data_IF_834676766122
#
_entry.id   IF_834676766122
#
_cell.length_a   1.000
_cell.length_b   1.000
_cell.length_c   1.000
_cell.angle_alpha   90.00
_cell.angle_beta   90.00
_cell.angle_gamma   90.00
#
_symmetry.space_group_name_H-M   'P 1'
#
loop_
_entity.id
_entity.type
_entity.pdbx_description
1 polymer ?
#
# COMPACT_ATOMS: atom_id res chain seq x y z
N UNK A 1 35.06 -2.03 -4.51
CA UNK A 1 35.20 -0.95 -5.31
C UNK A 1 34.53 0.05 -4.56
N UNK A 2 34.93 1.30 -3.93
CA UNK A 2 34.90 2.68 -3.55
C UNK A 2 34.15 3.35 -4.59
N UNK A 3 32.71 3.41 -4.89
CA UNK A 3 32.69 3.82 -5.71
C UNK A 3 31.71 5.91 -5.01
N UNK A 4 32.90 6.47 -5.26
CA UNK A 4 32.49 8.06 -4.81
C UNK A 4 31.24 8.63 -5.52
N UNK A 5 30.54 9.50 -4.54
CA UNK A 5 29.17 9.99 -5.45
C UNK A 5 28.97 10.48 -6.23
N UNK A 6 30.16 10.79 -7.09
CA UNK A 6 30.29 11.83 -8.69
C UNK A 6 28.79 11.26 -9.73
N UNK A 7 29.59 9.80 -9.81
CA UNK A 7 28.69 9.46 -11.39
C UNK A 7 26.89 9.25 -11.45
N UNK A 8 26.04 9.83 -10.27
CA UNK A 8 24.87 9.77 -10.52
C UNK A 8 24.30 10.38 -11.31
N UNK A 9 23.45 10.06 -12.51
CA UNK A 9 22.86 11.19 -13.43
C UNK A 9 20.90 10.52 -13.10
N UNK A 10 21.21 11.04 -12.01
CA UNK A 10 19.25 11.17 -11.45
C UNK A 10 19.70 12.37 -9.71
N UNK A 11 18.33 12.78 -9.87
CA UNK A 11 17.73 13.20 -8.30
C UNK A 11 17.97 11.89 -7.10
N UNK A 12 18.58 11.96 -6.14
CA UNK A 12 19.01 10.67 -5.52
C UNK A 12 17.72 10.85 -4.56
N UNK A 13 16.85 9.67 -4.49
CA UNK A 13 16.12 9.24 -3.66
C UNK A 13 15.88 9.65 -2.27
N UNK A 14 15.55 10.85 -1.65
CA UNK A 14 16.04 10.97 -0.27
C UNK A 14 15.45 9.89 0.27
N UNK A 15 16.77 9.61 1.37
CA UNK A 15 16.63 8.51 2.53
C UNK A 15 16.04 8.85 3.58
N UNK A 16 14.42 8.41 3.19
CA UNK A 16 13.80 8.89 4.16
C UNK A 16 13.97 7.86 5.53
N UNK A 17 13.52 8.86 6.48
CA UNK A 17 13.97 8.60 8.18
C UNK A 17 13.42 6.86 9.12
N UNK A 18 14.33 6.66 9.50
CA UNK A 18 14.19 5.38 10.58
C UNK A 18 13.11 4.43 11.00
N UNK A 19 12.16 4.65 10.52
CA UNK A 19 10.82 3.76 11.05
C UNK A 19 10.10 3.36 9.31
N UNK A 20 11.07 1.86 9.23
CA UNK A 20 10.60 1.43 7.97
C UNK A 20 10.46 -0.19 8.54
N UNK A 21 8.87 -0.60 8.15
CA UNK A 21 8.96 -1.88 8.24
C UNK A 21 8.81 -2.48 7.02
N UNK A 22 9.59 -3.89 7.52
CA UNK A 22 9.61 -4.77 6.00
C UNK A 22 8.64 -5.78 5.24
N UNK A 23 8.72 -5.69 4.71
CA UNK A 23 7.59 -7.17 3.34
C UNK A 23 8.23 -7.49 2.59
N UNK A 24 8.04 -8.86 3.00
CA UNK A 24 9.02 -9.83 1.92
C UNK A 24 8.20 -10.72 1.00
N UNK A 25 8.56 -10.41 -0.24
CA UNK A 25 7.41 -11.31 -1.29
C UNK A 25 8.52 -12.46 -2.06
N UNK A 26 7.84 -13.74 -1.72
CA UNK A 26 8.41 -15.38 -2.47
C UNK A 26 7.14 -15.07 -3.30
N UNK A 27 8.43 -15.31 -4.75
CA UNK A 27 7.46 -15.10 -6.01
C UNK A 27 8.33 -16.57 -6.82
N UNK A 28 7.00 -17.33 -7.38
CA UNK A 28 7.66 -17.73 -8.64
C UNK A 28 7.21 -17.71 -10.00
N UNK A 29 7.44 -18.11 -10.84
CA UNK A 29 7.62 -17.94 -12.45
C UNK A 29 8.01 -18.77 -13.07
N UNK A 30 7.57 -19.41 -14.56
CA UNK A 30 7.61 -20.34 -15.48
C UNK A 30 8.10 -19.84 -17.09
N UNK A 31 8.24 -20.70 -17.46
CA UNK A 31 9.37 -20.74 -19.21
C UNK A 31 8.15 -20.27 -19.98
N UNK A 32 6.55 -20.66 -19.90
CA UNK A 32 5.46 -20.42 -20.04
C UNK A 32 5.07 -18.89 -20.19
N UNK A 33 5.48 -18.33 -19.16
CA UNK A 33 4.98 -16.85 -18.92
C UNK A 33 4.21 -16.36 -17.45
N UNK A 34 4.20 -17.74 -16.66
CA UNK A 34 3.04 -17.64 -15.49
C UNK A 34 3.51 -17.52 -14.24
N UNK A 35 3.08 -16.52 -13.89
CA UNK A 35 3.45 -16.40 -12.43
C UNK A 35 2.15 -17.28 -11.42
N UNK A 36 2.97 -17.66 -10.51
CA UNK A 36 2.19 -18.08 -9.04
C UNK A 36 1.94 -17.16 -8.23
N UNK A 37 0.81 -16.93 -7.49
CA UNK A 37 0.43 -16.08 -6.52
C UNK A 37 1.50 -16.19 -5.43
N UNK A 38 2.14 -14.25 -5.09
CA UNK A 38 2.55 -14.13 -4.41
C UNK A 38 2.52 -14.62 -2.66
N UNK A 39 3.42 -15.31 -2.35
CA UNK A 39 3.25 -15.70 -0.86
C UNK A 39 4.13 -14.23 -0.31
N UNK A 40 3.15 -13.13 0.71
CA UNK A 40 4.07 -12.42 1.45
C UNK A 40 4.04 -12.21 2.85
N UNK A 41 4.99 -12.14 3.30
CA UNK A 41 5.41 -12.37 4.61
C UNK A 41 5.39 -10.92 4.96
N UNK A 42 4.47 -10.15 6.05
CA UNK A 42 4.63 -9.31 7.04
C UNK A 42 5.17 -9.33 8.49
N UNK A 43 5.72 -8.24 8.87
CA UNK A 43 6.24 -8.41 10.19
C UNK A 43 5.20 -8.32 11.16
N UNK A 44 4.69 -9.19 12.22
CA UNK A 44 4.14 -9.15 12.81
C UNK A 44 3.06 -10.33 13.82
N UNK A 45 2.31 -10.15 14.58
CA UNK A 45 2.15 -11.29 15.22
C UNK A 45 0.49 -11.81 14.73
N UNK A 46 -0.25 -10.93 14.02
CA UNK A 46 -1.47 -11.38 14.37
C UNK A 46 -2.09 -11.19 12.93
N UNK A 47 -3.01 -11.42 11.80
CA UNK A 47 -3.76 -11.26 10.78
C UNK A 47 -4.67 -10.40 11.47
N UNK A 48 -5.28 -9.05 10.91
CA UNK A 48 -5.81 -8.30 11.08
C UNK A 48 -7.18 -8.44 9.60
N UNK A 49 -8.06 -8.22 10.28
CA UNK A 49 -9.09 -8.12 9.24
C UNK A 49 -9.22 -7.48 8.25
N UNK A 50 -8.93 -5.71 8.38
CA UNK A 50 -8.72 -5.12 7.87
C UNK A 50 -7.58 -4.81 6.37
N UNK A 51 -6.58 -5.46 6.61
CA UNK A 51 -5.09 -6.34 5.42
C UNK A 51 -6.03 -7.26 4.42
N UNK A 52 -7.03 -8.02 4.90
CA UNK A 52 -8.02 -9.20 4.31
C UNK A 52 -9.33 -8.46 3.12
N UNK A 53 -9.80 -7.50 3.70
CA UNK A 53 -10.95 -6.66 3.30
C UNK A 53 -11.03 -5.72 1.98
N UNK A 54 -9.60 -5.87 1.73
CA UNK A 54 -9.05 -4.78 0.50
C UNK A 54 -9.75 -5.75 -1.12
N UNK A 55 -11.02 -5.14 -1.55
CA UNK A 55 -11.26 -5.67 -2.39
C UNK A 55 -10.57 -5.63 -3.89
N UNK A 56 -9.41 -5.24 -4.06
CA UNK A 56 -8.70 -5.36 -5.21
C UNK A 56 -7.56 -6.39 -4.72
N UNK A 57 -7.52 -7.16 -3.43
CA UNK A 57 -6.65 -8.00 -3.08
C UNK A 57 -7.42 -9.61 -3.76
N UNK A 58 -6.69 -10.25 -4.24
CA UNK A 58 -6.72 -11.41 -4.79
C UNK A 58 -6.74 -12.64 -3.30
N UNK A 59 -7.95 -13.19 -3.62
CA UNK A 59 -8.26 -14.54 -2.81
C UNK A 59 -7.31 -15.51 -2.27
N UNK A 60 -6.66 -15.86 -3.58
CA UNK A 60 -6.07 -16.74 -3.92
C UNK A 60 -4.17 -16.41 -3.30
N UNK A 61 -3.86 -15.51 -2.95
CA UNK A 61 -2.89 -14.43 -2.80
C UNK A 61 -2.60 -15.50 -0.86
N UNK A 62 -1.54 -15.50 -0.65
CA UNK A 62 -0.83 -15.78 0.69
C UNK A 62 -0.51 -14.96 1.36
N UNK A 63 -0.89 -14.67 2.85
CA UNK A 63 -0.39 -13.38 3.49
C UNK A 63 0.23 -14.76 4.79
N UNK A 64 1.40 -14.74 4.84
CA UNK A 64 2.21 -14.96 6.21
C UNK A 64 2.90 -13.70 7.21
N UNK A 65 2.83 -14.24 8.02
CA UNK A 65 3.67 -13.32 9.91
C UNK A 65 4.51 -13.84 10.11
N UNK A 66 5.63 -12.93 10.62
CA UNK A 66 6.75 -13.48 10.81
C UNK A 66 7.45 -12.23 12.11
N UNK A 67 7.89 -12.54 13.05
CA UNK A 67 8.17 -11.49 14.00
C UNK A 67 8.69 -10.07 13.58
N UNK A 68 9.62 -10.21 12.14
CA UNK A 68 10.88 -9.56 11.92
C UNK A 68 10.46 -9.21 9.92
N UNK A 69 9.68 -9.90 9.54
CA UNK A 69 8.86 -9.75 8.35
C UNK A 69 9.86 -10.68 7.06
N UNK A 70 10.94 -11.11 7.66
CA UNK A 70 11.75 -12.61 7.39
C UNK A 70 11.48 -13.66 7.39
N UNK A 71 11.76 -14.43 5.99
CA UNK A 71 11.38 -15.66 6.02
C UNK A 71 12.32 -16.84 6.86
N UNK A 72 11.80 -17.75 7.09
CA UNK A 72 12.43 -19.02 8.12
C UNK A 72 12.15 -20.76 7.31
N UNK A 73 12.72 -21.10 7.92
CA UNK A 73 12.35 -22.99 7.66
C UNK A 73 10.81 -22.94 7.43
N UNK A 74 10.30 -22.86 8.27
CA UNK A 74 8.95 -23.28 8.57
C UNK A 74 7.92 -22.53 7.37
N UNK A 75 8.01 -21.13 7.17
CA UNK A 75 7.30 -19.93 6.36
C UNK A 75 8.47 -20.49 4.75
N UNK A 76 9.37 -21.14 4.82
CA UNK A 76 9.68 -21.69 3.71
C UNK A 76 9.41 -22.93 2.95
N UNK A 77 9.18 -23.82 3.97
CA UNK A 77 8.14 -25.08 3.60
C UNK A 77 6.96 -24.90 3.50
N UNK A 78 6.14 -23.81 4.07
CA UNK A 78 5.10 -23.33 3.75
C UNK A 78 4.83 -22.70 2.28
N UNK A 79 5.62 -21.75 2.10
CA UNK A 79 5.43 -21.40 0.46
C UNK A 79 5.77 -22.75 -0.48
N UNK A 80 6.64 -23.87 -0.08
CA UNK A 80 6.93 -24.72 -0.75
C UNK A 80 5.89 -25.40 -0.91
N UNK A 81 4.91 -25.48 -0.02
CA UNK A 81 3.43 -26.49 -0.04
C UNK A 81 2.40 -25.42 -0.88
N UNK A 82 2.66 -24.49 -0.92
CA UNK A 82 2.18 -23.42 -1.48
C UNK A 82 2.46 -23.16 -2.81
N UNK A 83 3.54 -23.20 -3.72
CA UNK A 83 4.17 -23.52 -4.45
C UNK A 83 3.42 -24.80 -5.50
N UNK A 84 3.89 -25.62 -4.44
CA UNK A 84 3.33 -27.13 -5.05
C UNK A 84 2.02 -27.03 -5.55
N UNK A 85 0.54 -26.38 -4.76
CA UNK A 85 -0.27 -26.88 -4.76
C UNK A 85 -0.33 -25.84 -5.79
N UNK A 86 0.20 -24.84 -6.20
CA UNK A 86 -0.72 -23.48 -7.59
C UNK A 86 0.23 -24.11 -8.83
N UNK A 87 1.19 -25.10 -8.79
CA UNK A 87 1.53 -25.76 -9.96
C UNK A 87 1.60 -27.04 -10.38
N UNK A 88 0.59 -27.56 -9.72
CA UNK A 88 0.39 -29.14 -9.56
C UNK A 88 -0.38 -29.40 -10.85
N UNK A 89 -1.38 -28.72 -11.25
CA UNK A 89 -1.99 -28.25 -12.70
C UNK A 89 -1.42 -28.17 -13.91
N UNK A 90 0.21 -27.39 -13.52
CA UNK A 90 0.45 -26.37 -14.54
C UNK A 90 1.85 -27.33 -15.13
N UNK A 91 2.02 -28.36 -14.84
CA UNK A 91 3.28 -29.58 -14.95
C UNK A 91 2.73 -30.31 -16.60
N UNK A 92 3.94 -30.11 -17.30
CA UNK A 92 3.96 -31.06 -18.22
C UNK A 92 5.13 -32.36 -17.90
N UNK A 93 4.26 -33.64 -17.42
CA UNK A 93 4.75 -35.13 -17.10
C UNK A 93 5.01 -35.42 -15.63
N UNK A 94 5.37 -35.58 -14.72
CA UNK A 94 5.83 -35.92 -13.61
C UNK A 94 6.77 -35.68 -12.43
N UNK A 95 7.44 -34.46 -13.17
CA UNK A 95 8.32 -34.10 -12.29
C UNK A 95 9.00 -32.25 -12.67
N UNK A 96 8.74 -31.18 -11.67
CA UNK A 96 8.93 -29.86 -12.06
C UNK A 96 10.59 -29.61 -11.25
N UNK A 97 11.01 -28.83 -12.06
CA UNK A 97 11.80 -28.14 -12.07
C UNK A 97 12.01 -26.95 -10.95
N UNK A 98 12.37 -26.79 -9.92
CA UNK A 98 12.36 -25.99 -9.19
C UNK A 98 13.71 -24.82 -8.97
N UNK A 99 14.10 -23.83 -9.77
CA UNK A 99 15.59 -23.20 -9.73
C UNK A 99 15.25 -22.16 -8.61
N UNK A 100 16.14 -22.00 -7.21
CA UNK A 100 16.05 -21.69 -6.42
C UNK A 100 18.34 -20.60 -6.04
N UNK A 101 17.83 -19.87 -5.64
CA UNK A 101 19.36 -18.91 -5.31
C UNK A 101 19.37 -19.82 -3.81
N UNK A 102 20.86 -19.93 -3.44
CA UNK A 102 21.74 -20.54 -2.22
C UNK A 102 21.49 -20.01 -0.82
N UNK A 103 20.06 -19.79 -0.46
CA UNK A 103 19.38 -19.03 0.56
C UNK A 103 19.19 -20.49 1.31
N UNK A 104 19.80 -19.76 2.93
CA UNK A 104 19.68 -20.94 3.81
C UNK A 104 18.45 -21.19 4.08
N UNK A 105 17.34 -21.16 3.97
CA UNK A 105 15.79 -21.41 3.97
C UNK A 105 15.16 -22.60 3.54
N UNK A 106 16.06 -22.49 2.68
CA UNK A 106 16.28 -23.97 1.46
C UNK A 106 16.60 -24.99 1.49
N UNK A 107 17.50 -25.64 2.65
CA UNK A 107 18.33 -26.15 2.88
C UNK A 107 17.78 -27.12 4.07
N UNK A 108 16.36 -27.35 4.53
CA UNK A 108 15.80 -28.23 5.41
C UNK A 108 15.83 -29.20 5.18
N UNK A 109 16.10 -30.77 6.13
CA UNK A 109 15.59 -31.41 5.94
C UNK A 109 14.01 -31.94 5.39
N UNK A 110 13.52 -31.12 5.88
CA UNK A 110 12.03 -31.40 5.96
C UNK A 110 11.04 -30.61 4.27
N UNK A 111 12.22 -29.78 4.02
CA UNK A 111 11.88 -29.28 2.71
C UNK A 111 12.68 -29.92 1.45
N UNK A 112 13.36 -30.39 1.47
CA UNK A 112 14.15 -31.37 0.59
C UNK A 112 13.17 -32.37 0.38
N UNK A 113 12.68 -33.52 1.61
CA UNK A 113 11.76 -34.44 1.67
C UNK A 113 10.56 -34.23 1.06
N UNK A 114 9.71 -33.03 0.91
CA UNK A 114 8.38 -33.38 0.79
C UNK A 114 9.24 -32.78 -0.74
N UNK A 115 10.11 -32.01 -1.73
CA UNK A 115 10.14 -32.15 -2.79
C UNK A 115 10.47 -33.49 -3.28
N UNK A 116 11.53 -34.27 -2.76
CA UNK A 116 10.93 -35.79 -3.44
C UNK A 116 9.80 -36.28 -3.48
N UNK A 117 9.12 -36.52 -2.10
CA UNK A 117 7.23 -37.04 -2.23
C UNK A 117 6.92 -36.39 -3.19
N UNK A 118 7.37 -35.32 -3.39
CA UNK A 118 6.28 -33.88 -4.68
C UNK A 118 6.91 -34.40 -5.81
N UNK A 119 8.09 -34.89 -6.12
CA UNK A 119 8.32 -34.98 -7.58
C UNK A 119 9.01 -33.38 -8.12
N UNK A 120 9.22 -32.64 -7.06
CA UNK A 120 10.50 -31.50 -7.41
C UNK A 120 11.47 -31.92 -7.37
N UNK A 121 11.89 -31.09 -8.09
CA UNK A 121 13.89 -31.11 -8.22
C UNK A 121 14.17 -30.27 -8.41
N UNK A 122 15.02 -29.96 -7.15
CA UNK A 122 15.74 -28.88 -6.90
C UNK A 122 16.90 -28.58 -7.77
N UNK A 123 17.30 -27.21 -7.97
CA UNK A 123 18.39 -26.35 -8.30
C UNK A 123 18.95 -25.22 -8.12
N UNK A 124 20.10 -25.45 -7.30
CA UNK A 124 20.35 -24.07 -6.51
C UNK A 124 21.30 -23.42 -7.57
N UNK A 125 21.19 -21.93 -7.63
CA UNK A 125 22.53 -21.74 -8.45
C UNK A 125 23.07 -21.36 -7.58
N UNK A 126 24.40 -21.37 -8.37
CA UNK A 126 25.47 -20.71 -8.27
C UNK A 126 25.80 -19.58 -6.68
N UNK A 127 26.60 -19.36 -5.84
CA UNK A 127 26.46 -17.88 -5.24
C UNK A 127 26.76 -16.99 -5.72
N UNK A 128 26.07 -15.62 -5.45
CA UNK A 128 26.29 -13.93 -6.09
C UNK A 128 25.82 -14.56 -7.42
N UNK A 129 25.60 -15.45 -8.30
CA UNK A 129 24.80 -15.72 -9.41
C UNK A 129 23.32 -15.05 -10.04
N UNK A 130 22.59 -14.44 -9.00
CA UNK A 130 21.23 -14.61 -8.96
C UNK A 130 21.03 -13.09 -10.45
N UNK A 131 21.70 -11.88 -10.18
CA UNK A 131 21.62 -11.09 -11.13
C UNK A 131 21.97 -11.74 -12.22
N UNK A 132 22.23 -13.07 -12.48
CA UNK A 132 23.03 -13.63 -14.27
C UNK A 132 21.57 -14.46 -14.51
N UNK A 133 21.72 -15.67 -13.72
CA UNK A 133 20.75 -16.63 -13.99
C UNK A 133 19.54 -16.80 -13.43
N UNK A 134 18.85 -15.74 -12.31
CA UNK A 134 17.68 -15.97 -12.10
C UNK A 134 16.70 -15.09 -12.51
N UNK A 135 15.53 -15.57 -13.70
CA UNK A 135 14.96 -14.77 -14.15
C UNK A 135 13.92 -14.07 -13.20
N UNK A 136 13.69 -13.83 -12.58
CA UNK A 136 13.15 -12.52 -11.51
C UNK A 136 13.58 -11.65 -10.81
N UNK A 137 15.28 -11.63 -10.94
CA UNK A 137 16.18 -10.25 -10.51
C UNK A 137 16.85 -9.97 -12.21
N UNK A 138 16.73 -10.59 -13.03
CA UNK A 138 17.16 -10.50 -14.19
C UNK A 138 16.10 -9.58 -15.25
N UNK A 139 14.90 -9.75 -15.18
CA UNK A 139 13.76 -9.33 -16.01
C UNK A 139 12.35 -8.94 -15.05
N UNK A 140 12.31 -9.26 -14.00
CA UNK A 140 10.85 -9.01 -12.84
C UNK A 140 10.68 -7.94 -12.33
N UNK A 141 11.86 -8.08 -11.28
CA UNK A 141 11.97 -6.92 -10.18
C UNK A 141 12.33 -6.27 -10.04
N UNK A 142 13.05 -5.65 -11.25
CA UNK A 142 13.31 -4.40 -11.83
C UNK A 142 12.26 -3.79 -12.16
N UNK A 143 11.63 -4.18 -13.55
CA UNK A 143 9.88 -3.25 -13.20
C UNK A 143 9.13 -3.25 -12.56
N UNK A 144 8.85 -4.35 -11.71
CA UNK A 144 8.37 -4.22 -10.81
C UNK A 144 8.20 -3.28 -9.54
N UNK A 145 9.70 -3.35 -9.14
CA UNK A 145 10.08 -2.22 -8.05
C UNK A 145 9.76 -0.52 -8.94
N UNK A 146 10.18 -0.45 -9.86
CA UNK A 146 9.75 0.70 -10.24
C UNK A 146 8.35 1.12 -10.58
N UNK A 147 7.37 0.18 -11.04
CA UNK A 147 5.84 0.03 -10.73
C UNK A 147 5.05 0.39 -9.45
N UNK A 148 6.26 -0.35 -7.86
CA UNK A 148 5.26 0.39 -6.98
C UNK A 148 5.71 1.55 -6.61
N UNK A 149 7.25 2.05 -7.08
CA UNK A 149 7.73 3.03 -6.58
C UNK A 149 6.97 4.23 -7.11
N UNK A 150 6.08 4.31 -8.27
CA UNK A 150 5.14 4.70 -9.20
C UNK A 150 3.96 5.37 -8.00
N UNK A 151 3.66 3.58 -7.90
CA UNK A 151 2.35 3.60 -6.54
C UNK A 151 2.73 4.23 -5.49
N UNK A 152 3.90 4.71 -4.96
CA UNK A 152 4.15 5.13 -3.63
C UNK A 152 4.39 6.76 -4.25
N UNK A 153 4.55 7.10 -4.81
CA UNK A 153 4.85 8.71 -5.56
C UNK A 153 3.26 9.14 -5.85
N UNK A 154 2.75 8.36 -6.54
CA UNK A 154 1.00 8.65 -6.59
C UNK A 154 0.28 8.74 -5.09
N UNK A 155 0.46 7.97 -4.23
CA UNK A 155 -0.18 8.04 -2.85
C UNK A 155 0.34 9.24 -2.56
N UNK A 156 1.88 9.82 -2.19
CA UNK A 156 2.29 11.20 -1.93
C UNK A 156 1.57 12.49 -2.30
N UNK A 157 1.99 12.06 -3.41
CA UNK A 157 0.33 13.18 -4.16
C UNK A 157 -0.39 13.62 -3.37
N UNK A 158 -1.23 12.47 -3.56
CA UNK A 158 -2.29 12.56 -2.54
C UNK A 158 -2.25 12.75 -0.83
N UNK A 159 -0.96 13.31 -0.84
CA UNK A 159 -0.77 13.20 0.60
C UNK A 159 -1.05 12.04 1.71
N UNK A 160 -0.93 11.12 1.39
CA UNK A 160 -0.50 10.05 1.93
C UNK A 160 1.01 9.58 1.92
N UNK A 161 1.62 10.08 3.54
CA UNK A 161 2.82 10.31 3.75
C UNK A 161 3.12 8.82 4.87
N UNK A 162 2.36 7.86 4.85
CA UNK A 162 2.99 6.88 5.64
C UNK A 162 2.26 5.91 5.42
N UNK A 163 2.93 4.81 5.20
CA UNK A 163 2.46 3.65 4.19
C UNK A 163 2.81 3.04 5.51
N UNK A 164 1.93 2.19 5.81
CA UNK A 164 1.10 0.83 6.18
C UNK A 164 1.08 -0.24 5.31
N UNK A 165 0.63 -1.48 5.98
CA UNK A 165 0.00 -2.36 5.40
C UNK A 165 -1.06 -2.58 4.71
N UNK A 166 -2.04 -1.38 4.69
CA UNK A 166 -3.37 -1.22 4.04
C UNK A 166 -2.99 -0.32 3.07
N UNK A 167 -2.05 0.48 3.10
CA UNK A 167 -1.74 1.00 1.87
C UNK A 167 -0.67 0.02 0.80
N UNK A 168 0.29 -0.74 1.51
CA UNK A 168 0.83 -1.55 0.45
C UNK A 168 0.49 -2.44 -0.17
N UNK A 169 -0.92 -3.32 0.13
CA UNK A 169 -1.10 -4.60 -0.48
C UNK A 169 -2.10 -3.52 -1.68
N UNK A 170 -2.83 -2.90 -2.18
CA UNK A 170 -3.67 -2.02 -3.35
C UNK A 170 -2.23 -1.90 -3.81
N UNK A 171 -1.27 -1.16 -3.13
CA UNK A 171 -0.12 -0.65 -4.32
C UNK A 171 0.74 -1.69 -4.57
N UNK A 172 0.77 -2.79 -4.49
CA UNK A 172 1.67 -3.79 -4.50
C UNK A 172 0.78 -4.65 -5.45
N UNK A 173 -0.80 -4.75 -5.41
CA UNK A 173 -1.26 -5.46 -6.06
C UNK A 173 -1.23 -4.56 -7.36
N UNK A 174 -1.57 -3.73 -7.76
CA UNK A 174 -1.63 -2.55 -9.18
C UNK A 174 -0.08 -3.04 -9.89
N UNK A 175 1.10 -2.96 -8.82
CA UNK A 175 2.33 -3.10 -9.54
C UNK A 175 2.71 -4.71 -9.89
N UNK A 176 2.19 -5.47 -9.23
CA UNK A 176 2.26 -7.00 -9.59
C UNK A 176 1.60 -6.65 -11.27
N UNK A 177 -0.11 -6.68 -10.80
CA UNK A 177 -0.43 -6.99 -11.97
C UNK A 177 -0.55 -6.03 -13.37
N UNK A 178 0.81 -4.95 -13.32
CA UNK A 178 1.19 -4.00 -14.43
C UNK A 178 2.67 -5.14 -14.68
N UNK A 179 3.01 -5.60 -14.07
CA UNK A 179 4.71 -5.75 -14.52
C UNK A 179 4.56 -7.44 -14.09
N UNK A 180 4.11 -8.40 -13.68
CA UNK A 180 4.32 -9.68 -14.19
C UNK A 180 3.37 -10.24 -14.97
N UNK A 181 3.71 -9.91 -16.29
CA UNK A 181 2.83 -10.16 -17.30
C UNK A 181 4.02 -11.60 -18.45
N UNK A 182 3.15 -12.13 -19.24
CA UNK A 182 3.75 -13.57 -19.86
C UNK A 182 5.09 -13.15 -20.62
N UNK A 183 4.96 -11.66 -21.24
CA UNK A 183 5.92 -10.70 -21.93
C UNK A 183 7.34 -10.44 -21.30
N UNK A 184 7.20 -10.12 -20.10
CA UNK A 184 8.51 -9.55 -19.14
C UNK A 184 8.94 -10.96 -18.73
N UNK A 185 8.16 -12.24 -18.07
CA UNK A 185 8.81 -13.16 -17.54
C UNK A 185 9.42 -14.08 -18.91
N UNK A 186 8.77 -14.60 -19.90
CA UNK A 186 9.56 -15.24 -20.94
C UNK A 186 10.65 -14.13 -21.53
N UNK A 187 10.83 -12.95 -21.50
CA UNK A 187 11.61 -11.86 -21.76
C UNK A 187 12.78 -12.48 -20.49
N UNK A 188 12.48 -12.61 -19.09
CA UNK A 188 13.09 -12.64 -18.28
C UNK A 188 13.95 -13.95 -18.00
N UNK A 189 13.55 -14.99 -18.22
CA UNK A 189 13.87 -16.61 -18.70
C UNK A 189 14.81 -16.31 -20.13
N UNK A 190 14.48 -15.64 -21.50
CA UNK A 190 15.86 -15.74 -22.32
C UNK A 190 16.85 -14.26 -22.11
N UNK A 191 16.74 -13.87 -21.02
CA UNK A 191 17.39 -12.74 -20.54
C UNK A 191 18.32 -14.08 -19.55
N UNK A 192 18.02 -14.50 -18.68
CA UNK A 192 19.25 -15.61 -17.81
C UNK A 192 19.56 -16.75 -18.44
N UNK A 193 18.99 -16.93 -20.22
CA UNK A 193 19.78 -18.34 -20.98
C UNK A 193 18.97 -19.08 -20.40
N UNK A 194 17.93 -19.56 -19.87
CA UNK A 194 17.61 -20.43 -20.02
C UNK A 194 16.21 -21.02 -20.42
N UNK A 195 15.64 -20.47 -21.30
CA UNK A 195 15.14 -20.64 -22.68
C UNK A 195 15.14 -19.58 -23.65
N UNK A 196 15.16 -19.92 -24.65
CA UNK A 196 15.79 -20.91 -24.83
C UNK A 196 16.86 -20.99 -24.28
N UNK A 197 17.89 -22.36 -24.05
CA UNK A 197 18.72 -22.49 -23.25
C UNK A 197 19.95 -21.81 -24.47
N UNK A 198 20.79 -20.58 -23.72
CA UNK A 198 21.47 -19.85 -24.01
C UNK A 198 22.77 -19.56 -23.68
N UNK A 199 23.84 -20.77 -23.12
CA UNK A 199 25.07 -20.44 -21.97
C UNK A 199 25.38 -19.26 -22.09
N UNK A 200 26.17 -19.01 -23.77
CA UNK A 200 27.23 -17.65 -24.12
C UNK A 200 26.23 -16.41 -24.24
N UNK A 201 24.92 -16.15 -24.14
CA UNK A 201 24.46 -14.88 -23.74
C UNK A 201 24.35 -14.57 -22.21
N UNK A 202 24.77 -15.16 -21.30
CA UNK A 202 25.38 -15.35 -19.86
C UNK A 202 26.77 -15.42 -19.54
N UNK A 203 27.36 -16.06 -20.40
CA UNK A 203 29.31 -16.44 -19.99
C UNK A 203 29.43 -14.90 -21.06
N UNK A 204 29.03 -14.32 -21.87
CA UNK A 204 29.73 -12.90 -22.57
C UNK A 204 29.57 -11.61 -21.58
N UNK A 205 28.06 -11.89 -20.74
CA UNK A 205 28.56 -10.45 -19.62
C UNK A 205 29.19 -11.09 -18.43
N UNK A 206 30.08 -11.85 -18.51
CA UNK A 206 31.23 -12.06 -17.28
C UNK A 206 32.50 -10.93 -17.56
N UNK A 207 32.58 -10.84 -19.22
CA UNK A 207 33.74 -10.09 -19.64
C UNK A 207 33.35 -8.55 -19.60
N UNK A 208 33.80 -7.49 -18.59
CA UNK A 208 33.34 -6.62 -18.30
C UNK A 208 34.55 -5.31 -19.11
N UNK A 209 33.72 -5.00 -20.26
CA UNK A 209 34.03 -4.08 -20.48
C UNK A 209 33.50 -2.46 -20.30
N UNK A 210 34.27 -1.49 -19.28
CA UNK A 210 34.06 -0.17 -18.96
C UNK A 210 34.05 0.77 -20.12
N UNK A 211 32.38 0.88 -19.81
CA UNK A 211 32.00 2.31 -21.02
C UNK A 211 32.00 3.72 -20.14
N UNK A 212 32.59 4.56 -20.69
CA UNK A 212 32.88 5.81 -19.77
C UNK A 212 32.04 6.54 -20.58
N UNK A 213 30.68 7.45 -19.86
CA UNK A 213 29.90 8.18 -20.56
C UNK A 213 30.15 9.67 -21.23
N UNK A 214 30.17 9.61 -22.24
CA UNK A 214 30.28 10.73 -23.14
C UNK A 214 29.75 12.27 -22.18
N UNK A 215 30.63 13.10 -21.91
CA UNK A 215 29.68 14.15 -21.24
C UNK A 215 29.05 15.22 -21.94
N UNK A 216 28.12 15.87 -21.42
CA UNK A 216 26.81 16.58 -21.88
C UNK A 216 27.32 17.92 -22.59
N UNK A 217 26.87 18.40 -23.51
CA UNK A 217 27.76 19.62 -24.27
C UNK A 217 26.48 20.43 -23.58
N UNK A 218 27.24 21.62 -22.74
CA UNK A 218 26.09 22.80 -22.58
C UNK A 218 26.16 23.72 -23.85
N UNK A 219 24.49 23.98 -24.09
CA UNK A 219 24.05 25.25 -24.76
C UNK A 219 24.20 26.36 -24.03
N UNK A 220 24.94 26.95 -24.31
CA UNK A 220 24.79 28.55 -23.96
C UNK A 220 23.08 29.34 -24.81
N UNK A 221 22.27 29.97 -23.44
CA UNK A 221 21.56 30.48 -23.64
C UNK A 221 21.42 31.85 -23.74
N UNK A 222 21.31 32.66 -24.92
CA UNK A 222 21.42 33.78 -25.53
C UNK A 222 19.99 34.11 -24.66
N UNK A 223 20.32 35.78 -24.50
CA UNK A 223 19.08 36.31 -23.92
C UNK A 223 18.28 36.89 -24.76
N UNK A 224 16.91 36.92 -24.61
CA UNK A 224 15.77 37.66 -25.48
C UNK A 224 15.63 38.89 -25.25
N UNK A 225 15.16 40.18 -26.22
CA UNK A 225 14.52 41.22 -25.53
C UNK A 225 12.92 41.03 -25.09
N UNK A 226 12.81 42.39 -24.12
CA UNK A 226 11.99 42.32 -23.14
C UNK A 226 10.21 42.26 -24.27
N UNK A 227 9.69 41.44 -24.35
CA UNK A 227 8.09 41.54 -24.56
C UNK A 227 6.99 41.29 -23.74
N UNK A 228 5.45 41.99 -23.87
CA UNK A 228 4.81 42.03 -23.40
C UNK A 228 4.35 40.70 -22.21
N UNK A 229 4.53 41.56 -20.68
CA UNK A 229 4.53 40.69 -19.73
C UNK A 229 2.88 39.66 -19.59
N UNK A 230 2.55 39.26 -19.28
CA UNK A 230 1.56 37.92 -19.40
C UNK A 230 1.30 38.22 -17.48
N UNK A 231 -0.24 38.87 -17.02
CA UNK A 231 -0.72 38.92 -15.98
C UNK A 231 -0.48 37.77 -15.31
N UNK A 232 -0.13 37.43 -14.08
CA UNK A 232 0.17 36.27 -13.01
C UNK A 232 -0.66 36.57 -11.86
N UNK A 233 -1.35 37.74 -11.51
CA UNK A 233 -1.73 37.68 -10.06
C UNK A 233 -3.31 38.29 -10.74
N UNK A 234 -3.98 38.58 -10.02
CA UNK A 234 -5.74 39.22 -9.66
C UNK A 234 -5.45 40.54 -10.02
N UNK A 235 -4.15 41.08 -9.38
CA UNK A 235 -3.73 42.70 -8.99
C UNK A 235 -3.54 43.43 -10.37
N UNK A 236 -2.33 42.48 -10.99
CA UNK A 236 -1.72 42.48 -12.60
C UNK A 236 -2.96 42.32 -13.22
N UNK A 237 -4.02 41.81 -13.47
CA UNK A 237 -5.09 41.55 -14.68
C UNK A 237 -6.05 42.89 -14.33
N UNK A 238 -6.29 43.16 -13.66
CA UNK A 238 -6.82 44.48 -13.13
C UNK A 238 -6.37 45.43 -13.47
N UNK A 239 -4.94 46.06 -12.93
CA UNK A 239 -4.23 46.93 -13.63
C UNK A 239 -3.79 46.99 -15.25
N UNK A 240 -4.16 45.70 -15.67
CA UNK A 240 -3.84 45.33 -17.10
C UNK A 240 -5.04 46.36 -17.93
N UNK A 241 -6.55 45.44 -17.32
CA UNK A 241 -7.27 45.84 -17.80
C UNK A 241 -7.74 47.67 -17.22
N UNK A 242 -7.46 47.75 -16.44
CA UNK A 242 -7.62 49.41 -15.86
C UNK A 242 -6.72 50.18 -16.99
N UNK A 243 -5.66 49.66 -17.62
CA UNK A 243 -4.55 50.29 -18.75
C UNK A 243 -5.24 50.38 -20.14
N UNK A 244 -5.77 48.90 -20.46
CA UNK A 244 -6.55 48.69 -21.39
C UNK A 244 -7.54 50.08 -22.29
N UNK A 245 -8.73 50.24 -20.85
CA UNK A 245 -9.55 50.98 -20.71
C UNK A 245 -9.49 52.18 -20.94
N UNK A 246 -8.24 52.74 -20.51
CA UNK A 246 -7.70 54.55 -20.57
C UNK A 246 -7.25 54.59 -21.76
N UNK A 247 -6.59 53.35 -22.67
CA UNK A 247 -6.26 53.40 -23.73
C UNK A 247 -7.18 53.67 -25.25
N UNK A 248 -8.19 52.55 -24.85
CA UNK A 248 -9.42 52.38 -25.85
C UNK A 248 -10.17 54.06 -25.41
N UNK A 249 -10.66 54.38 -24.60
CA UNK A 249 -11.11 55.48 -24.38
C UNK A 249 -10.60 57.08 -25.11
N UNK A 250 -9.42 56.86 -25.03
CA UNK A 250 -8.05 57.74 -25.70
C UNK A 250 -7.55 57.66 -27.32
N UNK A 251 -8.14 56.42 -27.47
CA UNK A 251 -7.74 56.25 -29.17
C UNK A 251 -8.35 57.08 -30.23
N UNK A 252 -7.85 58.02 -30.96
CA UNK A 252 -8.39 59.13 -31.95
C UNK A 252 -8.39 58.57 -33.54
N UNK A 253 -7.29 57.67 -33.73
CA UNK A 253 -6.72 57.42 -35.17
C UNK A 253 -5.77 56.65 -35.41
N UNK A 254 -4.65 56.13 -34.54
CA UNK A 254 -3.42 55.85 -34.72
C UNK A 254 -3.82 54.13 -34.89
N UNK A 255 -2.49 53.25 -35.28
CA UNK A 255 -2.92 51.87 -35.25
C UNK A 255 -3.39 51.56 -34.29
N UNK A 256 -4.07 50.16 -33.99
CA UNK A 256 -4.65 49.45 -33.34
C UNK A 256 -3.66 48.44 -32.45
N UNK A 257 -2.13 48.58 -32.76
CA UNK A 257 -1.74 47.23 -33.19
C UNK A 257 -0.78 47.11 -31.36
N UNK A 258 -1.18 48.09 -30.86
CA UNK A 258 -0.72 48.24 -29.54
C UNK A 258 -1.76 47.88 -28.20
N UNK A 259 -3.33 47.60 -28.44
CA UNK A 259 -4.74 47.52 -27.96
C UNK A 259 -4.99 45.99 -28.28
N UNK A 260 -4.56 45.66 -29.60
CA UNK A 260 -4.50 43.91 -29.76
C UNK A 260 -3.69 43.48 -29.03
N UNK A 261 -2.37 43.87 -29.69
CA UNK A 261 -1.30 43.40 -28.22
C UNK A 261 -1.54 43.16 -26.60
N UNK A 262 -2.06 44.43 -26.27
CA UNK A 262 -2.87 43.89 -24.95
C UNK A 262 -4.00 43.12 -24.24
N UNK A 263 -5.02 43.19 -25.30
CA UNK A 263 -5.75 42.16 -25.28
C UNK A 263 -5.35 40.88 -25.89
N UNK A 264 -4.49 40.60 -26.84
CA UNK A 264 -4.22 38.89 -26.70
C UNK A 264 -2.81 38.42 -25.65
N UNK A 265 -2.31 39.49 -25.03
CA UNK A 265 -1.55 39.23 -23.60
C UNK A 265 -2.70 38.94 -22.38
N UNK A 266 -3.59 39.73 -21.69
CA UNK A 266 -4.75 39.13 -21.31
C UNK A 266 -5.57 37.97 -21.64
N UNK A 267 -5.98 37.80 -22.76
CA UNK A 267 -6.49 36.56 -23.46
C UNK A 267 -5.44 35.37 -23.31
N UNK A 268 -4.14 35.30 -23.54
CA UNK A 268 -3.13 34.50 -23.01
C UNK A 268 -3.41 34.17 -21.20
N UNK A 269 -3.47 35.66 -20.56
CA UNK A 269 -3.30 35.27 -19.28
C UNK A 269 -4.69 34.47 -18.47
N UNK A 270 -5.46 34.97 -19.36
CA UNK A 270 -6.33 34.11 -18.56
C UNK A 270 -6.38 32.68 -18.86
N UNK A 271 -6.24 32.79 -20.20
CA UNK A 271 -6.32 31.07 -20.65
C UNK A 271 -4.83 30.06 -19.83
N UNK A 272 -3.58 31.18 -19.63
CA UNK A 272 -3.16 30.27 -18.30
C UNK A 272 -3.48 29.87 -16.86
N UNK A 273 -4.51 31.10 -16.37
CA UNK A 273 -4.90 30.67 -15.17
C UNK A 273 -5.97 30.02 -15.32
N UNK A 274 -6.72 29.69 -16.31
CA UNK A 274 -8.03 28.48 -16.47
C UNK A 274 -7.76 27.30 -16.58
N UNK A 275 -6.22 26.69 -17.29
CA UNK A 275 -5.44 25.54 -17.51
C UNK A 275 -5.36 25.56 -16.05
N UNK A 276 -4.56 26.34 -15.16
CA UNK A 276 -3.96 26.11 -13.25
C UNK A 276 -5.59 25.47 -12.87
N UNK A 277 -6.29 26.64 -12.90
CA UNK A 277 -7.77 26.53 -12.32
C UNK A 277 -8.37 24.80 -12.47
N UNK A 278 -7.87 24.20 -13.70
CA UNK A 278 -9.02 23.44 -14.05
C UNK A 278 -7.91 22.25 -13.56
N UNK A 279 -6.09 22.45 -13.47
CA UNK A 279 -5.33 21.06 -12.80
C UNK A 279 -5.99 20.97 -11.49
N UNK A 280 -5.41 22.14 -10.78
CA UNK A 280 -6.08 22.54 -9.36
C UNK A 280 -7.04 21.75 -8.92
N UNK A 281 -8.56 22.19 -9.93
CA UNK A 281 -9.51 21.42 -9.64
C UNK A 281 -9.53 19.92 -9.56
N UNK A 282 -8.83 19.04 -10.39
CA UNK A 282 -8.52 17.97 -10.73
C UNK A 282 -7.67 17.22 -9.55
N UNK A 283 -7.30 17.61 -8.97
CA UNK A 283 -6.19 17.33 -8.19
C UNK A 283 -6.46 17.52 -6.94
N UNK A 284 -7.40 18.39 -6.48
CA UNK A 284 -8.35 18.88 -5.30
C UNK A 284 -9.32 17.30 -5.35
N UNK A 285 -9.82 17.45 -6.46
CA UNK A 285 -10.70 16.24 -6.49
C UNK A 285 -9.62 14.59 -5.74
N UNK A 286 -8.99 14.30 -6.71
CA UNK A 286 -8.22 13.50 -6.63
C UNK A 286 -7.63 13.21 -4.98
N UNK A 287 -7.10 14.23 -4.76
CA UNK A 287 -7.32 14.54 -2.68
C UNK A 287 -8.31 14.05 -1.90
N UNK A 288 -9.16 14.83 -1.99
CA UNK A 288 -10.56 14.49 -1.73
C UNK A 288 -10.82 13.21 -1.42
N UNK A 289 -10.99 12.03 -2.31
CA UNK A 289 -11.53 10.94 -2.96
C UNK A 289 -10.04 10.05 -2.40
N UNK A 290 -8.66 10.43 -2.17
CA UNK A 290 -8.02 9.56 -1.12
C UNK A 290 -8.49 9.95 0.15
N UNK A 291 -7.88 11.06 0.46
CA UNK A 291 -8.68 10.99 1.89
C UNK A 291 -10.14 10.46 2.05
N UNK A 292 -10.91 9.94 1.73
CA UNK A 292 -12.45 9.64 1.90
C UNK A 292 -11.67 7.65 2.40
N UNK A 293 -11.04 7.38 0.95
CA UNK A 293 -10.40 6.02 0.99
C UNK A 293 -9.39 5.71 2.25
N UNK A 294 -8.93 6.89 3.10
CA UNK A 294 -8.26 6.88 4.03
C UNK A 294 -8.86 7.02 5.21
N UNK A 295 -9.81 7.75 5.33
CA UNK A 295 -10.60 7.75 6.75
C UNK A 295 -11.45 6.63 6.55
N UNK A 296 -12.23 5.77 5.57
CA UNK A 296 -12.67 4.39 5.62
C UNK A 296 -11.82 3.58 6.09
N UNK A 297 -10.70 3.67 5.97
CA UNK A 297 -9.22 2.50 6.09
C UNK A 297 -8.78 2.56 7.73
N UNK A 298 -8.75 3.78 8.13
CA UNK A 298 -8.78 3.99 9.20
C UNK A 298 -9.47 3.89 10.37
N UNK A 299 -10.65 3.82 9.95
CA UNK A 299 -12.04 3.56 10.55
C UNK A 299 -12.45 2.32 10.92
N UNK A 300 -12.17 1.35 9.78
CA UNK A 300 -12.05 -0.03 9.70
C UNK A 300 -11.73 -0.99 11.02
N UNK A 301 -12.26 -2.12 11.50
CA UNK A 301 -11.92 -2.62 12.53
C UNK A 301 -10.56 -3.59 12.45
N UNK A 302 -9.94 -3.22 13.95
CA UNK A 302 -8.98 -3.70 13.77
C UNK A 302 -8.96 -5.56 14.22
N UNK A 303 -10.04 -6.12 13.81
CA UNK A 303 -10.31 -7.19 14.32
C UNK A 303 -9.39 -8.23 14.06
N UNK A 304 -8.87 -9.31 15.34
CA UNK A 304 -7.56 -10.07 15.27
C UNK A 304 -8.52 -11.20 14.42
N UNK A 305 -8.06 -11.86 13.44
CA UNK A 305 -8.52 -13.19 12.22
C UNK A 305 -7.49 -14.55 13.70
N UNK A 306 -6.46 -14.38 13.30
CA UNK A 306 -5.41 -15.71 13.57
C UNK A 306 -4.32 -14.95 14.19
N UNK A 307 -3.66 -15.65 15.47
CA UNK A 307 -2.30 -15.55 15.68
C UNK A 307 -0.94 -16.18 15.34
N UNK A 308 -0.17 -15.50 14.21
CA UNK A 308 0.77 -15.80 13.62
C UNK A 308 0.44 -16.63 12.30
N UNK A 309 1.14 -17.65 11.90
CA UNK A 309 1.04 -18.35 10.81
C UNK A 309 0.45 -17.87 9.33
N UNK A 310 0.14 -18.49 8.27
CA UNK A 310 -0.14 -18.75 6.82
C UNK A 310 -1.72 -18.36 6.75
N UNK A 311 -1.74 -17.17 6.08
CA UNK A 311 -3.44 -17.72 5.92
C UNK A 311 -3.87 -16.69 4.58
N UNK A 312 -4.72 -17.63 3.04
CA UNK A 312 -5.56 -17.23 2.04
C UNK A 312 -6.10 -16.23 2.25
N UNK A 313 -6.15 -15.30 1.27
CA UNK A 313 -7.20 -13.80 1.52
C UNK A 313 -8.11 -14.68 1.24
N UNK A 314 -9.01 -15.66 0.73
CA UNK A 314 -10.25 -15.90 0.86
C UNK A 314 -10.56 -16.78 1.81
N UNK A 315 -9.48 -17.37 2.58
CA UNK A 315 -10.12 -17.95 4.29
C UNK A 315 -10.36 -16.58 4.76
N UNK A 316 -9.19 -15.45 4.74
CA UNK A 316 -9.54 -14.67 6.09
C UNK A 316 -10.62 -14.13 5.60
N UNK A 317 -10.94 -14.11 4.43
CA UNK A 317 -12.71 -12.94 3.96
C UNK A 317 -14.24 -14.24 4.34
N UNK A 318 -13.50 -15.41 4.21
CA UNK A 318 -14.78 -16.43 5.14
C UNK A 318 -15.33 -16.97 6.29
N UNK A 319 -13.88 -16.30 7.33
CA UNK A 319 -13.68 -16.34 8.79
C UNK A 319 -14.52 -14.60 9.14
N UNK A 320 -14.29 -13.64 7.92
CA UNK A 320 -14.75 -12.59 8.62
C UNK A 320 -16.60 -12.80 8.31
N UNK A 321 -16.63 -13.12 7.21
CA UNK A 321 -18.05 -13.04 6.92
C UNK A 321 -18.55 -14.05 7.83
N UNK A 322 -18.48 -14.95 8.09
CA UNK A 322 -18.52 -16.25 9.43
C UNK A 322 -19.31 -15.35 10.65
N UNK A 323 -18.24 -14.63 10.94
CA UNK A 323 -17.98 -13.70 12.42
C UNK A 323 -19.16 -12.42 12.05
N UNK A 324 -19.33 -12.13 11.22
CA UNK A 324 -20.36 -11.27 10.92
C UNK A 324 -21.76 -11.62 11.24
N UNK A 325 -21.93 -12.62 10.23
CA UNK A 325 -23.57 -13.53 10.72
C UNK A 325 -23.56 -14.00 11.54
N UNK A 326 -22.96 -14.63 12.67
CA UNK A 326 -22.39 -14.95 13.93
C UNK A 326 -23.06 -13.79 15.25
N UNK A 327 -22.23 -12.28 14.38
CA UNK A 327 -22.68 -11.34 15.23
C UNK A 327 -24.47 -11.01 15.27
N UNK A 328 -24.46 -10.93 14.05
CA UNK A 328 -26.17 -10.87 13.83
C UNK A 328 -27.13 -11.67 14.28
N UNK A 329 -26.87 -13.05 14.04
CA UNK A 329 -27.33 -13.94 15.10
C UNK A 329 -27.57 -13.55 16.25
N UNK A 330 -26.50 -13.24 17.19
CA UNK A 330 -26.52 -12.90 18.45
C UNK A 330 -27.15 -11.41 18.77
N UNK A 331 -27.57 -10.80 18.16
CA UNK A 331 -27.63 -9.50 18.15
C UNK A 331 -29.29 -9.72 17.78
N UNK A 332 -29.88 -10.63 17.05
CA UNK A 332 -30.69 -10.69 16.73
C UNK A 332 -31.55 -11.70 18.10
N UNK A 333 -30.93 -12.40 18.50
CA UNK A 333 -31.26 -13.86 19.52
C UNK A 333 -31.15 -12.89 20.80
N UNK A 334 -30.84 -11.35 21.21
CA UNK A 334 -30.65 -10.63 21.95
C UNK A 334 -32.35 -9.91 22.18
N UNK A 335 -32.75 -9.15 21.21
CA UNK A 335 -33.46 -8.75 20.98
C UNK A 335 -34.92 -9.88 20.86
N UNK A 336 -35.04 -10.86 20.70
CA UNK A 336 -36.14 -11.50 20.79
C UNK A 336 -36.25 -12.25 22.35
N UNK A 337 -34.62 -12.24 23.32
CA UNK A 337 -34.81 -12.70 24.13
C UNK A 337 -35.84 -11.74 25.60
N UNK A 338 -35.75 -10.24 24.71
CA UNK A 338 -35.81 -8.99 25.80
C UNK A 338 -37.69 -9.12 25.69
N UNK A 339 -38.38 -9.86 24.88
CA UNK A 339 -39.85 -9.84 25.62
C UNK A 339 -40.35 -11.45 26.41
N UNK A 340 -39.86 -11.91 26.94
CA UNK A 340 -39.79 -13.10 27.75
C UNK A 340 -38.93 -12.95 29.35
N UNK A 341 -39.71 -12.06 30.10
CA UNK A 341 -39.73 -12.19 31.41
C UNK A 341 -39.77 -10.58 32.25
N UNK A 342 -41.04 -10.15 32.88
CA UNK A 342 -41.22 -9.43 33.63
C UNK A 342 -40.22 -9.71 35.37
N UNK A 343 -39.75 -9.07 35.45
CA UNK A 343 -38.82 -9.10 36.47
C UNK A 343 -40.14 -8.38 37.68
N UNK A 344 -41.01 -8.92 38.35
CA UNK A 344 -41.52 -8.50 39.13
C UNK A 344 -41.20 -6.97 39.88
N UNK A 345 -41.93 -5.93 39.88
CA UNK A 345 -41.42 -4.53 40.67
C UNK A 345 -40.89 -5.24 42.27
N UNK A 346 -39.82 -4.95 42.66
CA UNK A 346 -39.57 -5.03 44.20
C UNK A 346 -40.10 -4.28 45.19
N UNK A 347 -40.95 -4.89 45.64
CA UNK A 347 -42.21 -3.76 46.76
C UNK A 347 -40.97 -3.20 47.47
N UNK A 348 -41.22 -1.65 46.69
CA UNK A 348 -40.78 -0.72 48.00
C UNK A 348 -41.07 -0.32 49.58
N UNK A 349 -40.07 -0.28 50.01
CA UNK A 349 -39.56 -0.35 51.49
C UNK A 349 -39.83 0.78 52.18
N UNK A 350 -40.07 1.81 53.14
CA UNK A 350 -39.85 3.09 53.81
C UNK A 350 -38.59 2.89 54.03
N UNK A 351 -37.62 3.59 53.83
CA UNK A 351 -36.60 3.87 54.71
C UNK A 351 -35.92 4.64 55.61
N UNK A 352 -37.21 4.63 56.55
CA UNK A 352 -37.22 4.85 58.00
C UNK A 352 -37.33 3.64 58.68
N UNK A 353 -38.03 2.83 58.68
CA UNK A 353 -38.85 1.44 59.31
C UNK A 353 -38.69 0.61 58.58
N UNK A 354 -38.27 0.44 57.16
CA UNK A 354 -38.37 -1.03 56.48
C UNK A 354 -39.71 -1.27 55.94
N UNK A 355 -40.53 -1.35 56.33
CA UNK A 355 -41.92 -1.73 56.28
C UNK A 355 -42.53 -1.21 54.83
N UNK A 356 -42.79 -2.53 54.08
CA UNK A 356 -44.07 -2.14 52.66
C UNK A 356 -45.46 -1.03 52.96
N UNK A 357 -46.16 -0.15 52.08
CA UNK A 357 -46.90 0.51 52.02
C UNK A 357 -47.25 1.80 52.26
N UNK A 358 -45.86 2.37 52.72
CA UNK A 358 -45.95 3.74 52.96
C UNK A 358 -44.29 4.10 53.05
N UNK A 359 -44.12 5.40 52.57
CA UNK A 359 -42.84 6.06 52.21
C UNK A 359 -42.40 6.91 53.46
N UNK A 360 -41.10 7.34 53.65
CA UNK A 360 -39.74 7.96 54.82
C UNK A 360 -40.49 9.17 55.10
N UNK A 361 -41.88 10.17 54.19
CA UNK A 361 -42.17 11.11 54.30
C UNK A 361 -43.70 10.95 55.35
N UNK A 362 -44.29 9.86 55.21
CA UNK A 362 -45.09 9.81 56.06
C UNK A 362 -45.12 8.60 57.50
N UNK A 363 -43.97 7.88 57.64
CA UNK A 363 -43.71 7.34 58.77
C UNK A 363 -44.02 8.07 59.80
N UNK A 364 -44.64 7.29 60.73
CA UNK A 364 -44.98 7.90 62.25
C UNK A 364 -43.90 7.52 63.04
N UNK A 365 -42.60 6.81 62.86
CA UNK A 365 -41.63 6.33 63.98
C UNK A 365 -40.54 7.57 64.20
N UNK A 366 -40.46 8.10 65.11
CA UNK A 366 -39.94 9.55 65.46
C UNK A 366 -38.24 8.36 66.56
N UNK A 367 -37.20 8.94 65.52
CA UNK A 367 -35.83 8.62 65.91
C UNK A 367 -35.50 9.57 66.87
N UNK A 368 -35.14 9.09 68.54
CA UNK A 368 -34.34 9.97 69.11
C UNK A 368 -32.95 9.72 69.00
N UNK A 369 -31.77 11.09 69.00
CA UNK A 369 -30.85 11.01 68.23
C UNK A 369 -30.27 10.96 70.08
N UNK A 370 -29.62 10.62 70.26
CA UNK A 370 -28.54 10.29 71.39
C UNK A 370 -27.14 10.75 70.54
N UNK A 371 -26.63 11.92 71.61
CA UNK A 371 -25.05 12.38 70.74
C UNK A 371 -24.22 11.75 71.75
N UNK A 372 -23.05 11.47 70.78
CA UNK A 372 -21.98 11.54 71.72
C UNK A 372 -20.38 11.67 71.33
N UNK A 373 -19.76 12.84 72.19
CA UNK A 373 -18.56 13.72 71.20
C UNK A 373 -17.15 13.13 70.95
N UNK A 374 -16.91 14.14 70.04
CA UNK A 374 -15.25 13.46 69.61
C UNK A 374 -14.03 14.32 70.29
N UNK A 375 -13.39 13.24 70.40
CA UNK A 375 -12.20 14.04 71.50
C UNK A 375 -11.19 14.22 70.47
N UNK A 376 -10.21 14.87 70.38
CA UNK A 376 -9.49 15.21 69.75
C UNK A 376 -7.76 14.56 70.21
N UNK A 377 -7.01 13.85 69.65
CA UNK A 377 -5.78 13.35 69.73
C UNK A 377 -4.86 13.65 68.70
N UNK A 378 -3.30 14.04 69.04
CA UNK A 378 -2.63 14.92 68.09
C UNK A 378 -1.48 14.29 67.12
#
# INVERSE_FOLDING_TARGET
MVVTGSEKLGRPKSVQPGNREWITVIQAINAEGQATEPFIIGAGQNHLANWHEEPTLPRDWVIAMSQNGWTNNELGLEWLRHFDRRTADRSVGSYRLLILDGHESHHSVEFERYCEANKIVTLCMPAHASHLLQPLDVGCFGPLKKAYGREIEDLIKRSVHHISKTEFFPAFVAAFQATMTEKNIRGAFRGAGLVPFDPESVISKLDVQLRTPTPPVEEASQTQPWISKTPKTVLEAESQSEYLNRRIRRHQSSSPESILGALKSLAKGTKAIMHENALLRAELGEVRDANEILSRRRRAKRTRLQKGGVMAVGEARDLIDQMDVDMQVVAESSRNGGQGRSARPGVRRCSVCGKTGHNARTCQEDIEVSGEENSEQF
#
